data_IF_331965770102
#
_entry.id   IF_331965770102
#
_cell.length_a   1.000
_cell.length_b   1.000
_cell.length_c   1.000
_cell.angle_alpha   90.00
_cell.angle_beta   90.00
_cell.angle_gamma   90.00
#
_symmetry.space_group_name_H-M   'P 1'
#
loop_
_entity.id
_entity.type
_entity.pdbx_description
1 polymer ?
#
# COMPACT_ATOMS: atom_id res chain seq x y z
N UNK A 1 -56.52 4.25 -8.34
CA UNK A 1 -56.16 2.98 -9.10
C UNK A 1 -54.75 2.80 -8.29
N UNK A 2 -54.85 2.20 -7.08
CA UNK A 2 -53.92 1.10 -6.31
C UNK A 2 -53.47 -0.01 -6.73
N UNK A 3 -52.34 0.13 -6.69
CA UNK A 3 -51.73 -1.12 -7.26
C UNK A 3 -50.61 -1.41 -6.50
N UNK A 4 -51.17 -2.55 -5.90
CA UNK A 4 -50.44 -3.36 -4.76
C UNK A 4 -48.99 -3.59 -4.96
N UNK A 5 -48.32 -3.70 -4.01
CA UNK A 5 -46.88 -4.41 -4.57
C UNK A 5 -46.92 -5.38 -4.04
N UNK A 6 -46.86 -6.48 -4.65
CA UNK A 6 -46.50 -7.81 -4.26
C UNK A 6 -45.25 -8.07 -3.34
N UNK A 7 -45.67 -8.83 -2.56
CA UNK A 7 -44.79 -9.06 -1.31
C UNK A 7 -43.54 -10.25 -1.87
N UNK A 8 -42.66 -10.08 -1.56
CA UNK A 8 -41.26 -11.38 -2.03
C UNK A 8 -41.19 -11.47 -0.51
N UNK A 9 -41.81 -13.23 -0.71
CA UNK A 9 -40.79 -13.79 0.42
C UNK A 9 -39.73 -14.44 0.49
N UNK A 10 -38.81 -13.70 1.19
CA UNK A 10 -37.73 -14.52 1.56
C UNK A 10 -37.38 -15.57 2.01
N UNK A 11 -37.87 -16.81 1.22
CA UNK A 11 -37.09 -18.01 1.08
C UNK A 11 -35.80 -17.93 1.95
N UNK A 12 -35.36 -17.95 3.26
CA UNK A 12 -33.95 -18.54 3.50
C UNK A 12 -33.59 -19.55 3.35
N UNK A 13 -32.83 -20.03 2.43
CA UNK A 13 -31.95 -21.27 2.30
C UNK A 13 -30.90 -21.41 3.18
N UNK A 14 -31.82 -22.11 4.52
CA UNK A 14 -30.40 -22.56 5.43
C UNK A 14 -29.77 -24.03 4.61
N UNK A 15 -28.45 -23.45 4.21
CA UNK A 15 -27.49 -24.48 4.07
C UNK A 15 -26.19 -24.88 5.61
N UNK A 16 -27.35 -26.22 5.58
CA UNK A 16 -26.55 -26.94 6.60
C UNK A 16 -25.10 -27.32 6.30
N UNK A 17 -24.12 -26.74 6.59
CA UNK A 17 -22.60 -27.30 6.30
C UNK A 17 -22.80 -28.20 7.42
N UNK A 18 -21.58 -29.60 6.96
CA UNK A 18 -21.68 -30.62 7.64
C UNK A 18 -20.60 -30.59 8.84
N UNK A 19 -20.90 -30.98 10.13
CA UNK A 19 -19.92 -31.01 11.39
C UNK A 19 -18.56 -31.08 11.15
N UNK A 20 -17.85 -30.15 10.71
CA UNK A 20 -16.07 -29.95 10.85
C UNK A 20 -15.46 -31.17 11.70
N UNK A 21 -15.34 -32.50 11.85
CA UNK A 21 -14.53 -33.25 12.35
C UNK A 21 -13.22 -33.45 11.86
N UNK A 22 -12.41 -32.06 12.48
CA UNK A 22 -11.20 -32.10 12.71
C UNK A 22 -10.69 -32.92 13.65
N UNK A 23 -9.57 -34.29 12.83
CA UNK A 23 -9.09 -34.76 13.41
C UNK A 23 -8.05 -34.54 14.61
N UNK A 24 -8.12 -34.20 15.92
CA UNK A 24 -7.31 -33.89 17.11
C UNK A 24 -5.99 -34.85 17.10
N UNK A 25 -4.97 -34.41 16.47
CA UNK A 25 -4.15 -35.22 16.49
C UNK A 25 -3.29 -35.15 17.92
N UNK A 26 -3.29 -35.70 18.58
CA UNK A 26 -2.67 -36.10 20.21
C UNK A 26 -1.30 -35.71 19.55
N UNK A 27 -1.27 -34.60 20.62
CA UNK A 27 -0.04 -34.25 20.37
C UNK A 27 0.90 -34.62 21.59
N UNK A 28 1.98 -35.30 20.76
CA UNK A 28 2.67 -36.04 22.15
C UNK A 28 3.45 -35.33 22.81
N UNK A 29 3.52 -35.58 23.99
CA UNK A 29 4.37 -34.96 24.97
C UNK A 29 5.79 -34.51 24.70
N UNK A 30 6.32 -35.66 24.57
CA UNK A 30 7.58 -35.54 24.13
C UNK A 30 8.35 -34.21 22.93
N UNK A 31 7.12 -33.92 22.54
CA UNK A 31 7.58 -32.57 21.36
C UNK A 31 7.30 -31.15 21.86
N UNK A 32 6.94 -31.20 22.76
CA UNK A 32 6.46 -29.82 24.16
C UNK A 32 8.09 -29.24 24.20
N UNK A 33 9.08 -30.26 24.45
CA UNK A 33 10.36 -29.86 25.25
C UNK A 33 11.03 -29.26 23.94
N UNK A 34 10.61 -29.92 22.96
CA UNK A 34 11.71 -29.04 21.94
C UNK A 34 10.78 -28.06 21.65
N UNK A 35 9.80 -27.78 21.47
CA UNK A 35 8.99 -26.40 20.93
C UNK A 35 9.51 -25.19 22.05
N UNK A 36 9.55 -25.42 23.42
CA UNK A 36 10.17 -24.45 24.59
C UNK A 36 11.62 -24.05 24.40
N UNK A 37 12.67 -25.25 23.98
CA UNK A 37 13.90 -25.03 23.70
C UNK A 37 13.92 -24.37 22.02
N UNK A 38 12.79 -24.57 21.27
CA UNK A 38 13.11 -23.38 20.11
C UNK A 38 12.83 -22.11 20.39
N UNK A 39 11.71 -22.25 21.29
CA UNK A 39 11.22 -20.76 21.82
C UNK A 39 12.28 -19.66 22.07
N UNK A 40 13.00 -20.40 23.73
CA UNK A 40 14.23 -20.10 24.03
C UNK A 40 15.63 -19.54 23.62
N UNK A 41 16.07 -20.36 21.70
CA UNK A 41 16.77 -19.63 21.21
C UNK A 41 16.58 -18.38 20.11
N UNK A 42 15.33 -18.26 20.16
CA UNK A 42 14.76 -17.04 19.69
C UNK A 42 14.99 -15.48 20.30
N UNK A 43 15.05 -15.90 21.76
CA UNK A 43 15.56 -14.46 22.61
C UNK A 43 16.50 -14.38 22.43
N UNK A 44 18.09 -15.17 21.95
CA UNK A 44 19.41 -14.64 21.87
C UNK A 44 19.57 -14.40 20.61
N UNK A 45 18.73 -14.64 19.64
CA UNK A 45 19.18 -13.69 17.81
C UNK A 45 18.16 -11.98 18.07
N UNK A 46 19.11 -11.31 17.89
CA UNK A 46 18.11 -10.15 17.12
C UNK A 46 17.27 -10.75 16.05
N UNK A 47 16.68 -11.17 15.59
CA UNK A 47 16.04 -11.22 14.69
C UNK A 47 14.50 -10.60 14.46
N UNK A 48 14.34 -9.44 13.96
CA UNK A 48 13.67 -8.93 13.69
C UNK A 48 12.13 -9.77 13.11
N UNK A 49 11.09 -10.04 13.62
CA UNK A 49 10.13 -10.84 12.42
C UNK A 49 9.21 -10.00 12.22
N UNK A 50 8.50 -9.91 11.19
CA UNK A 50 7.75 -9.43 10.97
C UNK A 50 6.36 -9.77 10.41
N UNK A 51 5.48 -9.51 11.27
CA UNK A 51 4.00 -9.83 10.73
C UNK A 51 3.19 -8.83 10.13
N UNK A 52 2.18 -9.06 8.86
CA UNK A 52 1.98 -8.26 8.54
C UNK A 52 1.11 -8.78 6.81
N UNK A 53 1.08 -8.18 6.13
CA UNK A 53 0.02 -8.34 4.76
C UNK A 53 0.93 -8.22 3.60
N UNK A 54 1.48 -9.78 2.83
CA UNK A 54 2.18 -9.46 2.17
C UNK A 54 1.77 -9.09 0.81
N UNK A 55 0.09 -9.00 0.93
CA UNK A 55 -0.58 -7.76 -0.07
C UNK A 55 -1.82 -7.47 0.50
N UNK A 56 -2.18 -6.35 0.14
CA UNK A 56 -3.34 -6.13 0.27
C UNK A 56 -4.73 -7.48 0.37
N UNK A 57 -5.61 -7.18 1.73
CA UNK A 57 -6.31 -8.34 1.56
C UNK A 57 -5.80 -9.69 2.09
N UNK A 58 -4.49 -10.21 2.40
CA UNK A 58 -4.00 -11.58 2.43
C UNK A 58 -3.04 -11.40 3.87
N UNK A 59 -3.86 -12.20 4.88
CA UNK A 59 -3.32 -12.04 6.27
C UNK A 59 -1.93 -13.45 6.60
N UNK A 60 -1.13 -12.92 6.37
CA UNK A 60 -0.13 -13.92 6.75
C UNK A 60 0.17 -14.09 8.45
N UNK A 61 -0.79 -15.04 8.54
CA UNK A 61 -0.83 -15.46 9.94
C UNK A 61 0.68 -15.85 11.19
N UNK A 62 1.25 -16.06 10.71
CA UNK A 62 2.93 -16.19 10.87
C UNK A 62 3.65 -15.42 10.74
N UNK A 63 4.76 -14.84 11.83
CA UNK A 63 5.46 -14.13 11.48
C UNK A 63 6.88 -14.41 11.22
N UNK A 64 6.96 -13.75 9.94
CA UNK A 64 8.28 -14.50 9.04
C UNK A 64 10.04 -13.83 9.05
N UNK A 65 10.88 -13.77 9.02
CA UNK A 65 12.04 -13.45 9.30
C UNK A 65 12.26 -12.73 7.51
N UNK A 66 12.67 -11.08 7.61
CA UNK A 66 13.02 -10.16 6.83
C UNK A 66 14.47 -10.60 5.88
N UNK A 67 15.42 -11.70 7.18
CA UNK A 67 16.35 -11.87 6.80
C UNK A 67 16.69 -13.40 6.39
N UNK A 68 17.59 -13.65 5.02
CA UNK A 68 17.49 -15.10 4.94
C UNK A 68 18.28 -15.92 5.66
N UNK A 69 17.97 -17.01 5.85
CA UNK A 69 18.75 -18.03 7.26
C UNK A 69 19.66 -17.67 7.19
N UNK A 70 20.79 -17.35 8.29
CA UNK A 70 22.09 -17.21 8.53
C UNK A 70 22.71 -15.90 8.52
N UNK A 71 21.71 -14.49 7.84
CA UNK A 71 22.20 -13.47 7.37
C UNK A 71 21.36 -12.56 8.71
N UNK A 72 22.18 -11.36 9.08
CA UNK A 72 21.65 -10.41 10.29
C UNK A 72 21.89 -9.06 9.67
N UNK A 73 20.93 -8.04 10.15
CA UNK A 73 21.12 -6.25 9.94
C UNK A 73 22.02 -6.18 10.54
N UNK A 74 23.18 -6.66 11.45
CA UNK A 74 24.23 -5.76 12.23
C UNK A 74 24.94 -5.24 10.30
N UNK A 75 25.34 -6.23 9.47
CA UNK A 75 26.31 -5.26 8.79
C UNK A 75 25.50 -5.16 7.41
N UNK A 76 24.08 -5.30 7.18
CA UNK A 76 23.28 -4.41 6.32
C UNK A 76 23.10 -3.26 6.00
N UNK A 77 24.06 -2.91 5.01
CA UNK A 77 24.11 -1.50 4.33
C UNK A 77 22.88 -1.32 4.03
N UNK A 78 21.79 -0.77 4.10
CA UNK A 78 20.47 -0.09 3.43
C UNK A 78 21.33 0.77 2.61
N UNK A 79 21.11 0.52 1.13
CA UNK A 79 20.77 1.42 0.17
C UNK A 79 20.39 2.95 0.42
N UNK A 80 21.16 3.96 0.39
CA UNK A 80 19.85 5.26 0.24
C UNK A 80 19.28 4.97 -0.91
N UNK A 81 17.69 5.24 -0.37
CA UNK A 81 16.55 5.38 -2.18
C UNK A 81 17.16 6.34 -2.82
N UNK A 82 17.32 6.67 -3.82
CA UNK A 82 17.56 7.80 -5.02
C UNK A 82 16.41 8.64 -4.59
N UNK A 83 16.07 10.34 -4.53
CA UNK A 83 15.06 10.83 -3.93
C UNK A 83 14.67 10.14 -5.79
N UNK A 84 12.84 10.11 -5.57
CA UNK A 84 12.05 9.70 -6.51
C UNK A 84 12.08 10.06 -7.80
N UNK A 85 10.77 10.45 -8.33
CA UNK A 85 10.62 11.66 -9.71
C UNK A 85 10.20 12.46 -8.87
N UNK A 86 11.16 13.70 -9.93
CA UNK A 86 11.23 15.09 -9.45
C UNK A 86 9.94 15.40 -9.89
N UNK A 87 9.16 16.14 -8.80
CA UNK A 87 7.42 16.47 -9.29
C UNK A 87 7.40 17.25 -9.98
N UNK A 88 6.33 17.57 -11.35
CA UNK A 88 5.64 18.47 -12.08
C UNK A 88 5.14 19.65 -11.06
N UNK A 89 5.71 20.65 -11.85
CA UNK A 89 5.66 22.23 -10.78
C UNK A 89 4.24 22.40 -10.95
N UNK A 90 3.40 21.91 -11.85
CA UNK A 90 1.71 21.60 -11.85
C UNK A 90 1.31 21.21 -10.56
N UNK A 91 1.90 19.96 -10.07
CA UNK A 91 1.39 19.14 -8.84
C UNK A 91 1.66 19.58 -7.96
N UNK A 92 2.81 20.44 -7.69
CA UNK A 92 3.44 21.18 -6.46
C UNK A 92 2.70 22.54 -6.04
N UNK A 93 1.56 23.15 -7.48
CA UNK A 93 0.87 24.39 -7.09
C UNK A 93 -0.49 23.62 -6.76
N UNK A 94 -1.00 21.98 -7.06
CA UNK A 94 -2.24 22.07 -7.27
C UNK A 94 -2.03 21.36 -5.61
N UNK A 95 -1.35 20.39 -5.06
CA UNK A 95 -1.41 20.37 -3.16
C UNK A 95 -1.25 21.61 -2.65
N UNK A 96 -0.31 23.21 -2.94
CA UNK A 96 -0.53 24.09 -2.35
C UNK A 96 -2.06 24.55 -2.52
N UNK A 97 -2.72 24.53 -3.91
CA UNK A 97 -4.07 24.84 -3.65
C UNK A 97 -5.19 23.87 -2.58
N UNK A 98 -4.42 22.89 -2.76
CA UNK A 98 -5.43 22.17 -1.95
C UNK A 98 -5.47 22.49 -0.14
N UNK A 99 -3.94 22.71 0.22
CA UNK A 99 -3.74 23.22 1.35
C UNK A 99 -4.19 24.75 1.46
N UNK A 100 -4.52 25.37 0.80
CA UNK A 100 -5.46 26.73 1.33
C UNK A 100 -6.36 26.67 1.11
N UNK A 101 -7.51 25.62 0.52
CA UNK A 101 -8.73 25.34 0.50
C UNK A 101 -9.34 24.43 1.33
N UNK A 102 -8.67 23.66 2.09
CA UNK A 102 -8.35 23.32 3.19
C UNK A 102 -8.62 23.85 4.41
N UNK A 103 -7.09 24.46 4.39
CA UNK A 103 -6.60 24.76 5.98
C UNK A 103 -6.48 25.93 5.96
N UNK A 104 -7.52 27.08 5.21
CA UNK A 104 -7.11 28.87 4.35
C UNK A 104 -5.27 28.93 4.51
N UNK A 105 -5.22 30.26 4.42
CA UNK A 105 -4.08 30.66 3.64
C UNK A 105 -3.11 30.61 4.64
N UNK A 106 -2.96 30.50 6.01
CA UNK A 106 -2.02 30.68 7.06
C UNK A 106 -1.98 29.33 7.49
N UNK A 107 -2.40 28.28 6.71
CA UNK A 107 -2.00 26.84 6.82
C UNK A 107 -0.90 26.45 6.74
N UNK A 108 0.60 27.43 6.64
CA UNK A 108 2.19 27.32 6.96
C UNK A 108 2.67 27.29 8.48
N UNK A 109 1.15 27.94 9.61
CA UNK A 109 1.51 28.61 10.82
C UNK A 109 0.83 27.23 11.65
N UNK A 110 0.21 25.95 10.87
CA UNK A 110 -0.15 24.87 11.53
C UNK A 110 1.25 23.56 11.75
N UNK A 111 1.59 23.55 12.66
CA UNK A 111 2.99 22.36 13.09
C UNK A 111 2.82 21.39 12.82
N UNK A 112 1.00 20.86 12.22
CA UNK A 112 0.90 19.24 11.57
C UNK A 112 1.14 19.64 10.73
N UNK A 113 1.32 20.45 9.40
CA UNK A 113 2.10 21.02 8.01
C UNK A 113 3.36 21.15 7.94
N UNK A 114 3.91 21.25 8.67
CA UNK A 114 5.26 21.43 8.77
C UNK A 114 6.30 20.66 8.07
N UNK A 115 5.35 19.40 7.28
CA UNK A 115 5.66 18.35 6.84
C UNK A 115 5.83 18.65 5.07
N UNK A 116 4.74 19.66 4.72
CA UNK A 116 4.49 20.19 3.26
C UNK A 116 5.57 21.51 3.46
N UNK A 117 5.88 22.68 4.17
CA UNK A 117 6.64 23.61 4.19
C UNK A 117 8.21 23.00 4.00
N UNK A 118 8.68 22.00 4.68
CA UNK A 118 10.07 21.17 4.10
C UNK A 118 10.35 20.88 3.00
N UNK A 119 8.91 20.33 2.86
CA UNK A 119 8.98 19.67 0.97
C UNK A 119 9.00 20.61 0.32
N UNK A 120 8.44 21.78 -0.02
CA UNK A 120 8.54 22.84 -0.35
C UNK A 120 9.93 23.21 -0.49
N UNK A 121 10.20 23.41 0.81
CA UNK A 121 11.60 24.62 0.57
C UNK A 121 12.92 23.56 0.15
N UNK A 122 12.82 22.49 0.08
CA UNK A 122 13.58 21.53 -0.90
C UNK A 122 13.36 21.18 -2.01
N UNK A 123 12.23 21.73 -2.89
CA UNK A 123 11.48 21.82 -4.35
C UNK A 123 12.31 23.12 -4.73
N UNK A 124 12.31 24.21 -3.78
CA UNK A 124 12.67 25.79 -4.31
C UNK A 124 13.84 25.75 -4.41
N UNK A 125 14.87 24.97 -3.49
CA UNK A 125 16.38 24.84 -3.75
C UNK A 125 16.83 24.59 -5.16
N UNK A 126 17.46 25.49 -5.89
CA UNK A 126 17.96 25.52 -7.29
C UNK A 126 19.00 24.17 -7.53
N UNK A 127 18.15 23.05 -8.07
CA UNK A 127 19.03 21.90 -8.57
C UNK A 127 19.95 22.76 -9.47
N UNK A 128 21.07 22.22 -9.82
CA UNK A 128 21.97 21.96 -10.59
C UNK A 128 21.29 22.09 -11.88
N UNK A 129 21.24 22.51 -12.69
CA UNK A 129 20.17 22.46 -14.52
C UNK A 129 21.48 21.27 -15.04
N UNK A 130 20.94 20.04 -14.88
CA UNK A 130 21.32 18.83 -15.11
C UNK A 130 20.08 18.75 -16.41
N UNK A 131 20.40 19.56 -17.44
CA UNK A 131 19.40 19.74 -19.19
C UNK A 131 18.99 18.28 -19.02
N UNK A 132 17.55 18.39 -19.35
CA UNK A 132 16.76 17.55 -19.69
C UNK A 132 15.93 18.14 -21.03
N UNK A 133 16.88 18.05 -21.88
CA UNK A 133 16.25 17.68 -23.10
C UNK A 133 14.59 17.48 -23.05
N UNK A 134 13.54 18.85 -22.98
CA UNK A 134 12.38 18.06 -23.16
C UNK A 134 11.47 17.94 -24.59
N UNK A 135 12.32 18.17 -25.61
CA UNK A 135 11.97 18.01 -27.06
C UNK A 135 11.28 16.61 -27.07
N UNK A 136 11.51 15.84 -26.98
CA UNK A 136 10.86 14.27 -27.31
C UNK A 136 10.01 13.97 -26.50
N UNK A 137 8.92 14.08 -26.42
CA UNK A 137 7.53 13.94 -25.55
C UNK A 137 6.27 14.66 -26.13
N UNK A 138 6.72 15.02 -27.15
CA UNK A 138 4.99 15.66 -28.04
C UNK A 138 4.75 15.21 -29.26
N UNK A 139 4.92 13.64 -30.05
CA UNK A 139 4.72 12.81 -31.21
C UNK A 139 4.40 11.91 -31.34
N UNK A 140 3.36 11.57 -30.57
CA UNK A 140 2.56 10.45 -30.91
C UNK A 140 1.48 10.37 -30.44
N UNK A 141 0.12 11.36 -30.52
CA UNK A 141 -1.19 11.51 -29.62
C UNK A 141 -1.68 12.03 -31.49
N UNK A 142 -1.39 11.97 -32.46
CA UNK A 142 -2.29 12.18 -33.67
C UNK A 142 -3.25 11.55 -33.93
N UNK A 143 -4.36 12.25 -32.82
CA UNK A 143 -6.06 11.46 -33.14
C UNK A 143 -6.19 11.81 -34.70
N UNK A 144 -6.35 10.05 -35.49
CA UNK A 144 -7.01 10.26 -36.55
C UNK A 144 -8.41 10.14 -36.41
N UNK A 145 -9.57 11.61 -37.04
CA UNK A 145 -10.63 11.41 -36.72
C UNK A 145 -11.43 11.35 -37.42
N UNK A 146 -11.16 9.72 -37.98
CA UNK A 146 -11.97 9.57 -39.51
C UNK A 146 -12.70 7.84 -39.01
N UNK A 147 -12.96 7.76 -37.88
CA UNK A 147 -13.68 6.67 -36.96
C UNK A 147 -15.07 6.51 -37.05
N UNK A 148 -15.96 7.37 -38.29
CA UNK A 148 -17.04 7.81 -38.33
C UNK A 148 -17.48 6.41 -37.82
N UNK A 149 -18.47 6.06 -37.14
CA UNK A 149 -19.80 4.92 -36.75
C UNK A 149 -20.42 5.09 -37.77
N UNK A 150 -20.80 4.49 -38.54
CA UNK A 150 -22.24 4.78 -39.66
C UNK A 150 -23.13 3.48 -38.36
N UNK A 151 -24.08 4.43 -38.11
CA UNK A 151 -25.33 3.81 -37.35
C UNK A 151 -25.92 3.73 -38.48
N UNK A 152 -26.47 2.15 -38.79
CA UNK A 152 -27.33 1.02 -39.31
C UNK A 152 -28.37 1.36 -38.64
N UNK A 153 -29.77 1.94 -39.53
CA UNK A 153 -30.98 2.07 -38.89
C UNK A 153 -31.51 0.96 -39.48
#
# INVERSE_FOLDING_TARGET
MDQDLNGISEEECIVETPPNKSRKKKTRPETWKRNIERKARSKTRKLVMVQGKPFYGFECGEPKSLVKKGKTFSNARIPEVPRGVPIKLAKVNDVRYLLVLHYGEQWQDDPKLNFYTEVFLQLDSPQPDEGTDEEDILHDLEINPEDDHEVVA
#
